data_IF_370866797313
#
_entry.id   IF_370866797313
#
_cell.length_a   1.000
_cell.length_b   1.000
_cell.length_c   1.000
_cell.angle_alpha   90.00
_cell.angle_beta   90.00
_cell.angle_gamma   90.00
#
_symmetry.space_group_name_H-M   'P 1'
#
loop_
_entity.id
_entity.type
_entity.pdbx_description
1 polymer ?
#
# COMPACT_ATOMS: atom_id res chain seq x y z
N UNK A 1 21.22 -5.89 3.44
CA UNK A 1 20.21 -4.77 3.16
C UNK A 1 19.12 -6.06 2.59
N UNK A 2 18.02 -5.75 3.11
CA UNK A 2 16.86 -6.87 2.47
C UNK A 2 16.33 -6.39 1.24
N UNK A 3 15.92 -7.39 1.24
CA UNK A 3 15.27 -6.79 -0.96
C UNK A 3 14.13 -5.56 -0.61
N UNK A 4 13.55 -5.77 0.06
CA UNK A 4 12.38 -4.84 0.49
C UNK A 4 13.05 -3.65 1.00
N UNK A 5 14.04 -3.48 1.39
CA UNK A 5 14.80 -1.98 1.90
C UNK A 5 14.67 -0.96 0.32
N UNK A 6 14.84 -1.30 -0.15
CA UNK A 6 14.30 -0.51 -1.58
C UNK A 6 13.05 -0.15 -1.98
N UNK A 7 11.83 -0.77 -1.30
CA UNK A 7 10.74 -0.73 -1.60
C UNK A 7 9.87 -0.09 -0.66
N UNK A 8 10.33 0.17 0.90
CA UNK A 8 9.63 1.29 2.04
C UNK A 8 10.12 2.56 1.68
N UNK A 9 10.52 3.57 0.45
CA UNK A 9 10.63 4.34 0.13
C UNK A 9 8.97 4.37 -0.47
N UNK A 10 8.49 5.86 -0.02
CA UNK A 10 7.01 6.22 -1.51
C UNK A 10 7.29 6.06 -2.48
N UNK A 11 5.86 5.44 -2.63
CA UNK A 11 5.56 4.90 -4.11
C UNK A 11 6.45 3.10 -4.50
N UNK A 12 7.45 2.66 -3.63
CA UNK A 12 7.96 1.33 -3.48
C UNK A 12 6.85 0.65 -3.70
N UNK A 13 6.09 0.88 -2.62
CA UNK A 13 5.11 -0.43 -2.58
C UNK A 13 4.63 -0.42 -4.47
N UNK A 14 4.23 0.56 -4.57
CA UNK A 14 3.76 0.30 -6.32
C UNK A 14 4.40 -0.03 -7.33
N UNK A 15 5.89 0.28 -7.03
CA UNK A 15 6.69 -0.63 -7.97
C UNK A 15 6.83 -1.75 -7.61
N UNK A 16 6.91 -2.38 -6.43
CA UNK A 16 6.76 -3.92 -6.43
C UNK A 16 5.35 -4.63 -6.86
N UNK A 17 4.52 -4.10 -6.58
CA UNK A 17 3.07 -4.45 -7.41
C UNK A 17 3.06 -4.67 -8.49
N UNK A 18 3.55 -3.75 -9.52
CA UNK A 18 3.61 -3.66 -10.87
C UNK A 18 4.69 -4.70 -11.35
N UNK A 19 5.78 -4.93 -10.09
CA UNK A 19 6.59 -5.94 -10.77
C UNK A 19 6.11 -7.13 -10.54
N UNK A 20 5.49 -7.88 -9.32
CA UNK A 20 4.53 -8.79 -9.33
C UNK A 20 3.27 -9.08 -10.23
N UNK A 21 2.81 -8.18 -10.69
CA UNK A 21 1.78 -8.16 -11.84
C UNK A 21 2.35 -8.83 -13.14
N UNK A 22 3.56 -8.14 -13.59
CA UNK A 22 4.21 -8.26 -14.63
C UNK A 22 5.12 -9.92 -14.84
N UNK A 23 5.48 -10.54 -13.82
CA UNK A 23 6.20 -11.82 -13.29
C UNK A 23 4.99 -12.44 -13.73
N UNK A 24 5.90 -13.91 -14.30
CA UNK A 24 5.46 -15.39 -14.07
C UNK A 24 4.95 -15.58 -13.02
N UNK A 25 3.98 -16.64 -12.60
CA UNK A 25 3.38 -17.39 -11.43
C UNK A 25 3.68 -17.77 -10.45
N UNK A 26 5.06 -18.35 -11.39
CA UNK A 26 6.22 -19.23 -10.26
C UNK A 26 7.41 -17.91 -9.66
N UNK A 27 7.58 -17.31 -10.43
CA UNK A 27 7.97 -15.93 -9.92
C UNK A 27 7.39 -15.13 -8.84
N UNK A 28 6.22 -14.94 -9.22
CA UNK A 28 5.21 -14.11 -8.16
C UNK A 28 5.21 -15.00 -6.72
N UNK A 29 5.09 -16.28 -6.91
CA UNK A 29 4.86 -16.82 -5.56
C UNK A 29 6.58 -17.07 -5.19
N UNK A 30 7.88 -17.41 -5.62
CA UNK A 30 8.78 -17.25 -5.11
C UNK A 30 9.34 -15.79 -4.49
N UNK A 31 8.87 -14.96 -5.06
CA UNK A 31 8.71 -13.47 -4.32
C UNK A 31 8.06 -13.12 -3.03
N UNK A 32 6.73 -13.51 -3.52
CA UNK A 32 5.86 -13.61 -2.24
C UNK A 32 6.22 -14.09 -1.02
N UNK A 33 6.70 -15.25 -1.48
CA UNK A 33 7.10 -16.05 0.12
C UNK A 33 8.53 -15.38 0.55
N UNK A 34 9.31 -15.15 -0.34
CA UNK A 34 10.79 -14.08 0.00
C UNK A 34 10.35 -13.24 1.14
N UNK A 35 9.20 -12.07 0.57
CA UNK A 35 8.69 -10.96 0.99
C UNK A 35 7.91 -11.45 2.57
N UNK A 36 7.32 -12.52 2.65
CA UNK A 36 6.34 -13.06 3.63
C UNK A 36 7.75 -13.65 4.53
N UNK A 37 8.72 -14.00 4.66
CA UNK A 37 10.04 -13.91 5.46
C UNK A 37 10.68 -12.72 5.62
N UNK A 38 10.80 -11.95 5.08
CA UNK A 38 11.40 -10.23 5.42
C UNK A 38 10.19 -9.60 6.52
N UNK A 39 8.96 -9.35 5.92
CA UNK A 39 7.90 -9.01 6.45
C UNK A 39 6.07 -9.12 6.28
N UNK A 40 5.87 -10.41 7.09
CA UNK A 40 4.48 -10.43 6.94
C UNK A 40 3.32 -9.56 6.55
N UNK A 41 3.21 -8.41 6.84
CA UNK A 41 2.61 -7.32 6.74
C UNK A 41 2.64 -6.86 5.38
N UNK A 42 3.61 -7.35 5.06
CA UNK A 42 3.86 -6.58 3.48
C UNK A 42 3.22 -7.22 2.31
N UNK A 43 3.43 -8.74 2.94
CA UNK A 43 3.39 -10.17 1.93
C UNK A 43 1.31 -10.17 2.13
N UNK A 44 0.81 -9.41 3.15
CA UNK A 44 -0.40 -9.46 3.22
C UNK A 44 -0.98 -8.46 2.31
N UNK A 45 -0.78 -7.11 2.66
CA UNK A 45 -1.14 -6.33 1.74
C UNK A 45 -0.93 -6.38 0.33
N UNK A 46 0.36 -6.69 -0.36
CA UNK A 46 0.62 -7.02 -1.35
C UNK A 46 -0.61 -8.36 -2.07
N UNK A 47 -0.57 -8.96 -1.28
CA UNK A 47 -1.59 -10.50 -1.45
C UNK A 47 -3.01 -9.66 -1.48
N UNK A 48 -3.73 -9.00 -0.76
CA UNK A 48 -5.20 -8.23 -1.26
C UNK A 48 -5.12 -7.63 -2.42
N UNK A 49 -3.93 -6.39 -2.65
CA UNK A 49 -3.99 -5.66 -3.62
C UNK A 49 -3.28 -5.95 -5.19
N UNK A 50 -2.90 -7.18 -5.51
CA UNK A 50 -2.11 -8.00 -6.80
C UNK A 50 -4.25 -7.84 -7.45
N UNK A 51 -3.77 -7.04 -8.76
CA UNK A 51 -4.31 -6.95 -9.54
C UNK A 51 -4.52 -8.75 -10.46
N UNK A 52 -5.32 -9.07 -10.92
CA UNK A 52 -5.25 -10.19 -11.99
C UNK A 52 -6.36 -9.67 -12.66
N UNK A 53 -6.26 -10.52 -14.38
CA UNK A 53 -7.22 -10.27 -15.44
C UNK A 53 -8.29 -10.46 -15.00
N UNK A 54 -8.38 -11.76 -14.25
CA UNK A 54 -9.77 -12.60 -13.98
C UNK A 54 -10.34 -12.31 -13.23
N UNK A 55 -9.63 -11.40 -11.93
CA UNK A 55 -10.34 -9.97 -11.13
C UNK A 55 -10.98 -9.05 -11.80
N UNK A 56 -9.89 -8.26 -13.27
CA UNK A 56 -10.85 -7.07 -13.81
C UNK A 56 -11.94 -7.67 -14.82
N UNK A 57 -12.12 -8.83 -14.86
CA UNK A 57 -13.68 -9.13 -15.60
C UNK A 57 -14.50 -9.61 -15.08
N UNK A 58 -14.39 -9.88 -13.22
CA UNK A 58 -15.89 -9.73 -12.78
C UNK A 58 -16.50 -8.41 -12.20
N UNK A 59 -15.51 -7.23 -12.82
CA UNK A 59 -16.26 -5.85 -12.48
C UNK A 59 -17.08 -5.24 -13.62
N UNK A 60 -17.98 -4.66 -13.46
CA UNK A 60 -18.98 -3.96 -13.36
C UNK A 60 -18.65 -3.39 -15.24
N UNK A 61 -19.89 -4.14 -15.87
CA UNK A 61 -19.87 -3.46 -17.50
C UNK A 61 -19.54 -2.10 -17.93
N UNK A 62 -19.66 -1.36 -17.13
CA UNK A 62 -19.32 0.04 -17.44
C UNK A 62 -17.75 0.42 -17.33
N UNK A 63 -16.95 -0.23 -16.00
CA UNK A 63 -15.93 -0.14 -15.96
C UNK A 63 -14.80 -0.88 -16.58
N UNK A 64 -15.51 -2.43 -16.91
CA UNK A 64 -14.93 -3.22 -18.16
C UNK A 64 -14.85 -2.11 -19.74
N UNK A 65 -16.17 -1.59 -19.98
CA UNK A 65 -15.88 -0.18 -21.26
C UNK A 65 -14.74 0.35 -21.20
N UNK A 66 -14.50 0.94 -20.10
CA UNK A 66 -13.61 1.82 -19.74
C UNK A 66 -12.43 1.59 -19.94
N UNK A 67 -11.90 0.46 -19.43
CA UNK A 67 -10.35 -0.39 -19.70
C UNK A 67 -10.79 -0.82 -21.02
N UNK A 68 -11.15 -1.68 -22.06
CA UNK A 68 -11.65 -2.38 -23.31
C UNK A 68 -11.52 -1.43 -24.53
N UNK A 69 -12.35 -0.43 -24.32
CA UNK A 69 -11.99 0.39 -25.35
C UNK A 69 -10.46 1.10 -25.38
N UNK A 70 -10.16 1.55 -24.44
CA UNK A 70 -8.44 2.02 -24.21
C UNK A 70 -6.96 1.21 -24.63
N UNK A 71 -7.62 -0.47 -24.37
CA UNK A 71 -6.20 -0.96 -24.73
C UNK A 71 -6.23 -1.28 -26.34
N UNK A 72 -5.17 -1.49 -26.64
CA UNK A 72 -4.49 -1.38 -28.61
C UNK A 72 -5.21 -2.52 -28.93
N UNK A 73 -6.12 -2.34 -30.19
CA UNK A 73 -6.87 -3.39 -30.41
C UNK A 73 -5.72 -4.85 -30.83
N UNK A 74 -4.63 -4.53 -31.47
CA UNK A 74 -3.55 -5.74 -31.77
C UNK A 74 -3.19 -6.46 -30.22
N UNK A 75 -3.08 -5.68 -29.31
CA UNK A 75 -2.93 -6.48 -28.13
C UNK A 75 -4.29 -6.99 -27.69
N UNK A 76 -5.31 -6.80 -27.52
CA UNK A 76 -6.35 -7.06 -27.18
C UNK A 76 -7.03 -8.28 -28.30
N UNK A 77 -6.57 -8.28 -29.39
CA UNK A 77 -6.74 -9.76 -30.16
C UNK A 77 -5.72 -10.75 -29.86
N UNK A 78 -4.93 -10.07 -29.76
CA UNK A 78 -3.43 -11.94 -29.12
C UNK A 78 -4.08 -11.80 -27.73
N UNK A 79 -4.09 -11.28 -27.13
CA UNK A 79 -4.69 -11.67 -25.65
C UNK A 79 -6.10 -12.42 -25.43
N UNK A 80 -6.91 -12.54 -26.35
CA UNK A 80 -8.10 -12.79 -26.58
C UNK A 80 -8.22 -14.35 -26.69
N UNK A 81 -7.15 -14.94 -27.46
CA UNK A 81 -6.46 -16.16 -27.02
C UNK A 81 -6.21 -16.93 -25.83
N UNK A 82 -5.79 -15.67 -24.90
CA UNK A 82 -5.93 -16.33 -23.43
C UNK A 82 -6.92 -16.87 -23.04
N UNK A 83 -8.35 -16.47 -22.83
CA UNK A 83 -9.51 -16.27 -22.50
C UNK A 83 -10.50 -17.43 -22.50
N UNK A 84 -11.13 -17.78 -21.94
CA UNK A 84 -11.92 -18.94 -22.19
C UNK A 84 -13.24 -18.49 -22.99
N UNK A 85 -13.94 -19.11 -23.90
CA UNK A 85 -15.14 -18.59 -24.75
C UNK A 85 -16.27 -17.50 -23.75
N UNK A 86 -16.39 -18.06 -22.46
CA UNK A 86 -17.13 -17.16 -21.89
C UNK A 86 -17.01 -15.71 -21.35
N UNK A 87 -15.17 -15.80 -21.47
CA UNK A 87 -14.41 -14.60 -21.07
C UNK A 87 -14.77 -13.81 -21.97
N UNK A 88 -14.38 -14.32 -23.53
CA UNK A 88 -14.31 -13.72 -24.55
C UNK A 88 -15.59 -12.53 -24.81
N UNK A 89 -16.74 -13.44 -24.42
CA UNK A 89 -18.41 -12.85 -25.11
C UNK A 89 -18.09 -11.93 -24.19
N UNK A 90 -18.06 -11.88 -22.69
CA UNK A 90 -17.93 -10.42 -21.72
C UNK A 90 -17.26 -9.72 -22.23
N UNK A 91 -16.18 -9.62 -23.04
CA UNK A 91 -14.84 -8.67 -23.55
C UNK A 91 -15.45 -8.01 -24.91
N UNK A 92 -15.70 -9.20 -25.56
CA UNK A 92 -16.75 -8.63 -26.97
C UNK A 92 -18.05 -8.15 -26.80
N UNK A 93 -18.54 -8.43 -25.68
CA UNK A 93 -19.66 -7.61 -25.42
C UNK A 93 -20.24 -6.15 -25.05
N UNK A 94 -18.52 -5.72 -24.55
CA UNK A 94 -18.68 -4.38 -23.97
C UNK A 94 -18.02 -3.31 -25.10
N UNK A 95 -17.54 -3.91 -26.38
CA UNK A 95 -17.25 -3.36 -27.95
C UNK A 95 -18.16 -2.93 -28.77
N UNK A 96 -17.49 -2.17 -29.19
CA UNK A 96 -19.04 -1.09 -30.45
C UNK A 96 -18.86 -2.45 -31.44
N UNK A 97 -19.91 -2.63 -32.51
CA UNK A 97 -19.71 -3.92 -33.61
C UNK A 97 -18.61 -3.61 -35.01
N UNK A 98 -18.48 -2.46 -34.80
CA UNK A 98 -16.80 -1.90 -35.83
C UNK A 98 -15.62 -2.40 -34.79
N UNK A 99 -15.61 -2.10 -33.73
CA UNK A 99 -14.56 -2.41 -33.03
C UNK A 99 -14.45 -4.57 -32.84
N UNK A 100 -15.67 -4.73 -32.44
CA UNK A 100 -15.50 -6.44 -32.84
C UNK A 100 -15.00 -6.64 -34.30
N UNK A 101 -15.35 -6.48 -34.96
CA UNK A 101 -14.85 -6.77 -36.69
C UNK A 101 -13.75 -6.40 -36.33
N UNK A 102 -13.01 -5.24 -36.28
CA UNK A 102 -12.07 -4.92 -35.73
C UNK A 102 -10.93 -6.07 -35.11
N UNK A 103 -11.04 -6.35 -34.49
CA UNK A 103 -10.33 -7.48 -33.76
C UNK A 103 -10.70 -9.01 -33.98
N UNK A 104 -12.00 -9.04 -34.23
CA UNK A 104 -12.01 -10.59 -34.87
C UNK A 104 -11.07 -10.97 -36.31
N UNK A 105 -11.08 -9.51 -37.18
CA UNK A 105 -9.95 -9.64 -38.43
C UNK A 105 -8.44 -9.69 -37.67
N UNK A 106 -8.49 -9.06 -36.84
CA UNK A 106 -6.38 -9.37 -36.08
C UNK A 106 -6.73 -10.18 -35.47
N UNK A 107 -7.31 -11.23 -35.09
CA UNK A 107 -7.25 -12.32 -34.36
C UNK A 107 -7.44 -13.31 -35.31
N UNK A 108 -7.86 -13.30 -36.94
CA UNK A 108 -7.68 -14.10 -37.76
C UNK A 108 -6.52 -13.93 -38.54
N UNK A 109 -5.63 -12.61 -38.48
CA UNK A 109 -4.72 -12.52 -39.27
C UNK A 109 -3.53 -12.99 -38.56
N UNK A 110 -3.51 -12.90 -37.21
CA UNK A 110 -2.51 -12.75 -36.01
C UNK A 110 -2.00 -14.67 -35.61
N UNK A 111 -1.40 -15.11 -35.83
CA UNK A 111 -0.66 -16.26 -35.27
C UNK A 111 0.39 -16.53 -34.21
N UNK A 112 0.05 -15.31 -32.97
CA UNK A 112 1.01 -15.54 -32.15
C UNK A 112 1.39 -16.57 -31.30
N UNK A 113 2.77 -16.76 -30.67
CA UNK A 113 2.86 -17.71 -30.35
C UNK A 113 2.24 -17.14 -28.45
N UNK A 114 2.89 -18.43 -27.34
CA UNK A 114 2.16 -18.86 -26.48
C UNK A 114 2.80 -17.63 -25.28
N UNK A 115 4.15 -17.11 -25.73
CA UNK A 115 4.80 -16.24 -25.14
C UNK A 115 3.73 -14.92 -25.32
N UNK A 116 3.83 -14.18 -26.85
CA UNK A 116 3.23 -13.26 -27.23
C UNK A 116 1.58 -12.68 -26.70
N UNK A 117 1.26 -13.78 -26.54
CA UNK A 117 0.07 -13.94 -25.67
C UNK A 117 -0.17 -13.83 -24.35
N UNK A 118 0.88 -13.93 -23.62
CA UNK A 118 0.92 -14.03 -22.07
C UNK A 118 1.53 -12.24 -21.84
N UNK A 119 2.49 -11.90 -22.56
CA UNK A 119 3.24 -10.73 -22.89
C UNK A 119 1.88 -9.44 -22.95
N UNK A 120 0.46 -10.11 -24.23
CA UNK A 120 -0.55 -9.11 -23.99
C UNK A 120 -1.38 -9.25 -22.62
N UNK A 121 -1.57 -10.30 -22.42
CA UNK A 121 -2.59 -10.10 -21.06
C UNK A 121 -1.71 -9.23 -20.02
N UNK A 122 -0.22 -9.65 -20.15
CA UNK A 122 0.39 -8.58 -18.84
C UNK A 122 0.08 -7.18 -18.92
N UNK A 123 0.19 -6.84 -20.67
CA UNK A 123 0.35 -5.93 -20.72
C UNK A 123 -1.40 -5.12 -20.86
N UNK A 124 -2.63 -5.86 -20.93
CA UNK A 124 -3.94 -5.31 -20.39
C UNK A 124 -3.84 -4.88 -18.89
N UNK A 125 -3.39 -6.38 -18.13
CA UNK A 125 -2.93 -5.40 -16.67
C UNK A 125 -2.75 -4.40 -16.04
N UNK A 126 -1.39 -4.05 -16.65
CA UNK A 126 -0.64 -2.91 -16.63
C UNK A 126 -1.39 -2.00 -17.26
N UNK A 127 -2.07 -1.65 -18.21
CA UNK A 127 -2.96 -0.28 -18.58
C UNK A 127 -4.14 -0.15 -17.54
N UNK A 128 -4.86 -1.59 -17.31
CA UNK A 128 -5.70 -1.03 -15.97
C UNK A 128 -4.97 -0.31 -14.86
N UNK A 129 -3.92 -0.64 -14.64
CA UNK A 129 -3.25 -0.19 -13.48
C UNK A 129 -2.45 1.60 -13.94
N UNK A 130 -2.69 1.83 -15.03
CA UNK A 130 -2.49 2.96 -15.52
C UNK A 130 -3.79 3.58 -15.30
N UNK A 131 -4.54 3.11 -15.87
CA UNK A 131 -6.03 3.74 -15.78
C UNK A 131 -6.65 4.04 -14.59
N UNK A 132 -6.12 3.19 -13.37
CA UNK A 132 -6.69 3.30 -12.03
C UNK A 132 -5.96 5.13 -11.64
N UNK A 133 -4.46 4.74 -11.89
CA UNK A 133 -3.44 5.83 -11.16
C UNK A 133 -4.03 6.78 -11.96
N UNK A 134 -4.80 7.11 -13.22
CA UNK A 134 -5.45 8.38 -13.58
C UNK A 134 -6.17 8.90 -13.12
N UNK A 135 -7.02 8.25 -12.55
CA UNK A 135 -8.47 8.15 -11.25
C UNK A 135 -10.07 8.25 -12.93
N UNK A 136 -9.33 7.45 -13.42
CA UNK A 136 -10.06 6.91 -14.97
C UNK A 136 -11.01 5.64 -14.11
N UNK A 137 -10.51 4.65 -14.10
CA UNK A 137 -10.94 3.94 -12.93
C UNK A 137 -11.35 4.10 -11.33
N UNK A 138 -12.18 4.00 -11.30
CA UNK A 138 -12.25 4.50 -9.33
C UNK A 138 -12.63 3.42 -8.86
N UNK A 139 -11.36 2.49 -8.35
CA UNK A 139 -11.41 1.39 -7.33
C UNK A 139 -12.59 1.57 -6.07
N UNK A 140 -13.08 3.07 -5.53
CA UNK A 140 -14.16 3.17 -5.13
C UNK A 140 -15.39 2.13 -5.38
N UNK A 141 -15.51 2.65 -6.69
CA UNK A 141 -16.75 1.58 -6.72
C UNK A 141 -17.06 0.08 -7.62
N UNK A 142 -15.51 0.26 -7.78
CA UNK A 142 -14.95 -1.59 -8.19
C UNK A 142 -14.68 -2.32 -7.38
N UNK A 143 -13.89 -2.22 -6.13
CA UNK A 143 -13.25 -2.72 -5.38
C UNK A 143 -12.45 -1.58 -4.25
N UNK A 144 -13.11 -1.25 -3.33
CA UNK A 144 -12.67 -0.11 -2.20
C UNK A 144 -11.20 -1.41 -1.53
N UNK A 145 -10.97 -2.46 -1.38
CA UNK A 145 -10.01 -2.77 -0.80
C UNK A 145 -8.78 -2.93 -1.44
N UNK A 146 -9.17 -3.22 -2.70
CA UNK A 146 -7.76 -2.97 -3.60
C UNK A 146 -7.37 -1.48 -3.75
N UNK A 147 -7.91 -0.65 -3.40
CA UNK A 147 -7.38 1.20 -2.87
C UNK A 147 -5.93 0.73 -2.63
N UNK A 148 -4.89 1.16 -3.32
CA UNK A 148 -3.68 1.70 -2.73
C UNK A 148 -3.66 3.03 -1.86
N UNK A 149 -3.34 3.07 0.11
CA UNK A 149 -3.38 4.70 0.06
C UNK A 149 -2.09 5.18 -0.14
N UNK A 150 -1.71 6.25 -0.34
CA UNK A 150 -0.77 7.19 -0.87
C UNK A 150 0.88 6.61 0.26
N UNK A 151 0.00 6.51 1.14
CA UNK A 151 1.08 6.49 2.57
C UNK A 151 1.18 5.07 2.69
N UNK A 152 0.99 3.98 2.07
CA UNK A 152 0.86 2.57 2.33
C UNK A 152 1.77 2.17 2.79
N UNK A 153 2.86 2.47 2.58
CA UNK A 153 4.70 1.80 3.27
C UNK A 153 4.68 2.48 4.74
N UNK A 154 4.12 3.81 5.02
CA UNK A 154 3.94 4.34 6.34
C UNK A 154 3.15 3.77 7.18
N UNK A 155 1.60 2.72 7.10
CA UNK A 155 0.86 2.28 7.40
C UNK A 155 1.05 1.02 7.90
N UNK A 156 2.29 -0.04 6.79
CA UNK A 156 3.00 -0.71 7.79
C UNK A 156 3.97 -0.79 8.06
N UNK A 157 4.29 0.20 8.18
CA UNK A 157 5.48 0.68 8.98
C UNK A 157 4.47 0.85 10.51
N UNK A 158 4.03 1.72 10.75
CA UNK A 158 3.15 1.70 11.79
C UNK A 158 2.41 0.25 12.52
N UNK A 159 2.06 -0.62 11.52
CA UNK A 159 1.53 -1.65 11.58
C UNK A 159 2.41 -2.47 12.24
N UNK A 160 4.06 -2.54 11.64
CA UNK A 160 4.59 -3.38 12.01
C UNK A 160 5.70 -3.18 13.36
N UNK A 161 4.98 -1.97 13.98
CA UNK A 161 5.40 -1.80 15.56
C UNK A 161 4.41 -2.82 16.31
N UNK A 162 4.85 -3.30 17.46
CA UNK A 162 4.06 -3.69 18.36
C UNK A 162 3.34 -2.75 19.19
N UNK A 163 2.21 -2.61 19.07
CA UNK A 163 1.50 -1.49 20.12
C UNK A 163 2.29 -2.12 21.38
N UNK A 164 2.64 -0.75 21.90
CA UNK A 164 2.72 0.04 23.38
C UNK A 164 1.46 0.01 22.95
N UNK A 165 0.39 -0.51 24.07
CA UNK A 165 -0.83 -0.04 24.78
C UNK A 165 -0.11 1.13 25.45
N UNK A 166 -0.30 2.33 25.17
CA UNK A 166 -0.33 3.64 25.76
C UNK A 166 -1.98 3.22 26.51
N UNK A 167 -1.23 2.90 28.07
CA UNK A 167 -2.34 2.90 29.06
C UNK A 167 -2.48 4.52 29.73
N UNK A 168 -3.22 5.17 28.85
CA UNK A 168 -3.74 6.39 29.55
C UNK A 168 -3.84 6.25 30.83
N UNK A 169 -3.71 6.78 31.76
CA UNK A 169 -3.15 6.93 32.98
C UNK A 169 -5.04 8.10 33.57
N UNK A 170 -6.12 7.24 33.16
CA UNK A 170 -7.03 8.18 33.92
C UNK A 170 -6.94 8.90 35.02
N UNK A 171 -6.99 9.75 35.54
CA UNK A 171 -6.83 10.84 36.73
C UNK A 171 -7.81 10.22 38.00
N UNK A 172 -7.80 8.95 38.51
CA UNK A 172 -8.64 8.73 39.40
C UNK A 172 -8.78 9.66 40.52
N UNK A 173 -9.97 10.14 41.41
CA UNK A 173 -9.85 10.93 42.60
C UNK A 173 -10.70 10.44 43.46
N UNK A 174 -10.21 10.07 44.49
CA UNK A 174 -10.54 9.47 46.24
C UNK A 174 -9.76 8.96 47.18
N UNK A 175 -9.31 10.04 47.99
CA UNK A 175 -9.35 9.99 49.10
C UNK A 175 -9.19 9.04 50.11
N UNK A 176 -7.93 8.72 51.04
CA UNK A 176 -8.14 8.96 52.60
C UNK A 176 -8.40 7.51 53.25
N UNK A 177 -7.33 7.21 54.05
CA UNK A 177 -7.22 6.73 55.51
C UNK A 177 -6.20 5.87 55.91
N UNK A 178 -4.52 5.85 55.98
CA UNK A 178 -4.57 6.21 57.51
C UNK A 178 -4.29 4.89 58.58
N UNK A 179 -2.61 4.46 59.25
CA UNK A 179 -2.34 4.29 60.27
C UNK A 179 -1.46 2.35 60.13
N UNK A 180 -0.25 2.23 59.98
CA UNK A 180 0.26 1.90 60.93
C UNK A 180 0.47 0.42 61.40
N UNK A 181 1.44 -0.34 61.87
CA UNK A 181 3.03 0.03 62.08
C UNK A 181 4.01 -1.46 61.71
N UNK A 182 4.82 -1.28 61.12
CA UNK A 182 6.07 -1.64 62.01
C UNK A 182 6.68 -3.11 61.46
N UNK A 183 8.39 -2.87 61.89
CA UNK A 183 9.18 -4.28 62.16
C UNK A 183 9.44 -5.07 60.59
N UNK A 184 11.03 -4.55 60.37
CA UNK A 184 11.97 -4.65 59.68
C UNK A 184 12.24 -6.53 60.18
N UNK A 185 13.60 -7.01 59.44
CA UNK A 185 14.82 -6.79 58.56
C UNK A 185 15.05 -7.44 57.52
N UNK A 186 16.17 -6.80 56.54
CA UNK A 186 17.08 -6.98 55.60
C UNK A 186 17.36 -8.48 55.60
N UNK A 187 17.28 -9.20 54.04
CA UNK A 187 18.50 -10.07 53.37
C UNK A 187 19.31 -9.49 52.49
N UNK A 188 20.63 -9.20 53.18
CA UNK A 188 21.72 -8.67 52.01
C UNK A 188 21.60 -9.69 50.84
N UNK A 189 21.86 -9.96 49.31
CA UNK A 189 22.49 -10.77 48.17
C UNK A 189 22.97 -10.17 47.42
N UNK A 190 24.83 -9.87 47.65
CA UNK A 190 25.69 -9.43 47.18
C UNK A 190 25.87 -10.46 45.94
N UNK A 191 25.88 -10.13 44.75
CA UNK A 191 26.71 -11.15 43.41
C UNK A 191 27.35 -10.18 42.45
N UNK A 192 28.65 -9.78 43.22
CA UNK A 192 29.62 -9.26 42.44
C UNK A 192 30.09 -10.52 41.06
N UNK A 193 30.39 -9.93 40.07
CA UNK A 193 31.38 -10.75 39.05
C UNK A 193 30.92 -10.91 37.66
N UNK A 194 30.96 -9.68 36.50
CA UNK A 194 31.50 -9.86 35.09
C UNK A 194 31.75 -8.92 34.71
N UNK A 195 32.62 -8.28 34.93
CA UNK A 195 33.74 -6.83 34.08
C UNK A 195 34.21 -7.65 32.79
N UNK A 196 33.07 -6.73 31.71
CA UNK A 196 33.94 -6.54 29.97
C UNK A 196 33.95 -5.32 30.10
N UNK A 197 34.62 -4.35 30.13
CA UNK A 197 35.09 -3.60 29.15
C UNK A 197 34.87 -3.36 27.96
N UNK A 198 34.26 -2.44 27.15
CA UNK A 198 34.52 -2.20 25.88
C UNK A 198 34.17 -0.44 26.16
N UNK A 199 35.36 0.04 25.97
CA UNK A 199 35.37 1.29 25.09
C UNK A 199 34.46 1.55 24.43
N UNK A 200 33.90 3.39 24.68
CA UNK A 200 33.40 3.76 24.29
C UNK A 200 33.46 4.73 22.49
N UNK A 201 33.07 3.77 21.48
CA UNK A 201 33.53 5.04 20.02
C UNK A 201 32.91 6.12 20.15
N UNK A 202 33.54 7.58 20.72
CA UNK A 202 32.71 8.75 20.71
C UNK A 202 32.47 8.79 19.03
N UNK A 203 32.51 8.58 18.26
CA UNK A 203 31.90 9.37 17.20
C UNK A 203 30.50 8.84 16.63
N UNK A 204 30.04 7.85 16.90
CA UNK A 204 29.13 7.15 16.70
C UNK A 204 27.70 7.54 17.33
N UNK A 205 28.23 8.27 18.86
CA UNK A 205 27.17 8.83 19.53
C UNK A 205 26.87 10.31 19.28
N UNK A 206 27.81 11.11 18.60
CA UNK A 206 27.64 12.21 18.46
C UNK A 206 27.04 12.41 16.91
N UNK A 207 26.93 11.60 16.05
CA UNK A 207 26.16 11.82 14.76
C UNK A 207 24.91 11.40 15.22
N UNK A 208 24.48 10.22 15.70
CA UNK A 208 23.12 9.99 16.50
C UNK A 208 22.21 10.81 17.39
N UNK A 209 23.12 11.94 17.92
CA UNK A 209 22.53 12.43 18.67
C UNK A 209 22.53 14.04 17.78
N UNK A 210 23.05 14.26 16.71
CA UNK A 210 22.42 15.51 15.63
C UNK A 210 21.76 15.37 14.89
N UNK A 211 22.27 13.65 14.90
CA UNK A 211 20.41 13.20 13.68
C UNK A 211 19.38 13.52 14.99
N UNK A 212 19.15 13.04 15.68
CA UNK A 212 17.79 13.46 16.67
C UNK A 212 17.32 14.70 17.18
N UNK A 213 18.35 15.63 16.88
CA UNK A 213 17.73 17.28 16.97
C UNK A 213 17.61 17.83 15.94
N UNK A 214 18.15 17.11 14.77
CA UNK A 214 17.36 17.42 13.41
C UNK A 214 16.11 17.19 13.36
N UNK A 215 16.01 15.82 13.06
CA UNK A 215 14.46 15.48 13.52
C UNK A 215 13.79 15.90 14.31
N UNK A 216 14.05 16.21 15.36
CA UNK A 216 13.17 17.00 16.69
C UNK A 216 12.77 18.62 16.12
N UNK A 217 13.91 19.05 15.59
CA UNK A 217 13.68 20.42 14.76
C UNK A 217 12.51 20.31 13.30
N UNK A 218 12.74 19.42 12.62
CA UNK A 218 11.72 18.88 11.48
C UNK A 218 10.04 18.46 12.17
N UNK A 219 9.92 18.08 13.20
CA UNK A 219 8.93 17.33 13.85
C UNK A 219 7.92 18.58 14.46
N UNK A 220 8.64 19.73 15.32
CA UNK A 220 8.71 21.17 15.46
C UNK A 220 7.79 21.78 14.49
N UNK A 221 8.72 22.09 13.22
CA UNK A 221 8.11 22.33 11.83
C UNK A 221 7.00 21.84 11.53
N UNK A 222 7.10 20.61 11.30
CA UNK A 222 5.65 19.87 10.89
C UNK A 222 4.16 20.27 11.91
N UNK A 223 4.49 20.22 13.25
CA UNK A 223 3.54 20.27 13.84
C UNK A 223 2.92 21.93 13.45
N UNK A 224 4.15 23.07 13.70
CA UNK A 224 3.39 23.91 13.25
C UNK A 224 2.87 24.09 12.15
N UNK A 225 3.39 23.69 10.52
CA UNK A 225 2.88 23.72 9.78
C UNK A 225 1.25 22.81 9.49
N UNK A 226 0.87 21.80 10.38
CA UNK A 226 0.05 21.55 10.81
C UNK A 226 -1.20 22.32 11.37
N UNK A 227 -0.58 22.79 11.87
CA UNK A 227 -1.57 23.59 13.08
C UNK A 227 -1.66 24.81 12.16
N UNK A 228 -1.06 25.22 11.68
CA UNK A 228 -1.61 26.49 10.48
C UNK A 228 -2.83 25.75 9.15
N UNK A 229 -2.51 24.59 8.58
CA UNK A 229 -3.34 24.10 7.54
C UNK A 229 -4.31 23.83 8.25
N UNK A 230 -4.31 23.51 9.78
CA UNK A 230 -6.12 23.22 10.66
C UNK A 230 -6.50 24.33 10.63
N UNK A 231 -6.23 25.61 10.46
CA UNK A 231 -6.75 26.79 10.95
C UNK A 231 -7.10 27.59 9.49
N UNK A 232 -6.58 27.40 8.65
CA UNK A 232 -6.88 27.48 7.25
C UNK A 232 -8.14 26.64 7.09
N UNK A 233 -8.25 24.92 7.16
CA UNK A 233 -9.37 24.78 7.07
C UNK A 233 -10.57 24.61 8.04
N UNK A 234 -10.41 25.43 8.82
CA UNK A 234 -11.47 25.81 10.04
C UNK A 234 -12.03 27.46 9.65
N UNK A 235 -11.20 27.97 8.84
CA UNK A 235 -11.92 29.47 7.99
C UNK A 235 -12.18 29.19 6.90
N UNK A 236 -12.22 28.23 5.79
CA UNK A 236 -12.56 27.49 4.94
C UNK A 236 -13.90 27.20 4.78
N UNK A 237 -14.15 26.15 6.14
CA UNK A 237 -15.52 25.76 6.24
C UNK A 237 -16.63 26.42 6.75
N UNK A 238 -15.73 27.34 7.38
CA UNK A 238 -16.79 29.14 7.97
C UNK A 238 -16.90 29.41 7.06
N UNK A 239 -16.33 29.72 5.93
CA UNK A 239 -16.85 30.40 4.96
C UNK A 239 -17.95 29.91 3.69
N UNK A 240 -17.68 28.79 3.99
CA UNK A 240 -18.43 27.44 3.02
C UNK A 240 -19.86 27.75 3.40
N UNK A 241 -19.90 27.60 4.97
CA UNK A 241 -21.02 27.43 5.74
C UNK A 241 -21.46 28.87 5.44
N UNK A 242 -21.14 30.29 5.20
CA UNK A 242 -21.58 31.24 5.52
C UNK A 242 -22.00 31.10 4.07
N UNK A 243 -21.56 30.85 2.82
CA UNK A 243 -22.49 30.86 1.40
C UNK A 243 -23.21 29.98 1.31
N UNK A 244 -23.44 28.78 1.96
CA UNK A 244 -24.37 27.72 1.96
C UNK A 244 -25.43 28.49 2.72
N UNK A 245 -25.57 29.36 3.92
CA UNK A 245 -26.44 30.22 4.54
C UNK A 245 -27.32 31.44 3.61
N UNK A 246 -26.48 32.13 2.91
CA UNK A 246 -26.72 33.02 1.60
C UNK A 246 -27.71 32.29 -0.01
N UNK A 247 -26.98 30.96 0.39
CA UNK A 247 -27.80 30.35 -1.45
C UNK A 247 -29.14 29.36 -0.62
#
# INVERSE_FOLDING_TARGET
>A
MGMLDRYKKKGGFIQLLNLLETSSKTKQEQFLNLIQQESPQWAEELKKRILTIDKVLTWEKEALSEIITRVQPLTLAVALRFFSEPQKEIIMGVLSQSDQRKIQNMLTETNPNQAEILTCVSKIVAEVRTLIQQGIVKLEKVDPDMAIPENIEDLIAQKAQPNYIEFESTPSSGSSSSLASDSEPETTLDFSGANRNRTPSSEKSESSKEELEFLKRKVNTLVQENSHLKQELSVLRTKLDQIKKIA
#
